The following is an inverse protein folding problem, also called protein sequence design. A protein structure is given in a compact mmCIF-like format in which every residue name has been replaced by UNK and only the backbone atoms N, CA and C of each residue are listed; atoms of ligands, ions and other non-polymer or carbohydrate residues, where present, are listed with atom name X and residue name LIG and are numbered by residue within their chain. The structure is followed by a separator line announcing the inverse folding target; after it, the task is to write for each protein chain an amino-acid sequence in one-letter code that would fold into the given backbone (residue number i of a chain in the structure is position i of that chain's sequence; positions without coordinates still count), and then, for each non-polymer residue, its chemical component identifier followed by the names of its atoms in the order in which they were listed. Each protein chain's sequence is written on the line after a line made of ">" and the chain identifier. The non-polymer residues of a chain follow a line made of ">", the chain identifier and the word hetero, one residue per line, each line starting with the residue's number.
data_IF_950012438114
#
_entry.id   IF_950012438114
#
_cell.length_a   1.000
_cell.length_b   1.000
_cell.length_c   1.000
_cell.angle_alpha   90.00
_cell.angle_beta   90.00
_cell.angle_gamma   90.00
#
_symmetry.space_group_name_H-M   'P 1'
#
loop_
_entity.id
_entity.type
_entity.pdbx_description
1 polymer ?
#
# COMPACT_ATOMS: atom_id res chain seq x y z
N UNK A 1 -1.96 18.02 -38.38
CA UNK A 1 -1.47 16.60 -37.59
C UNK A 1 -0.34 15.99 -38.43
N UNK A 2 1.03 16.39 -37.94
CA UNK A 2 2.27 15.99 -38.66
C UNK A 2 2.09 14.45 -39.13
N UNK A 3 2.43 13.69 -39.81
CA UNK A 3 2.61 12.25 -39.90
C UNK A 3 4.15 11.72 -39.35
N UNK A 4 3.86 10.69 -38.17
CA UNK A 4 4.94 10.08 -37.49
C UNK A 4 5.80 8.81 -38.20
N UNK A 5 6.75 9.53 -38.95
CA UNK A 5 7.49 8.18 -39.82
C UNK A 5 8.91 7.54 -38.49
N UNK A 6 8.65 6.71 -38.05
CA UNK A 6 9.80 6.04 -37.49
C UNK A 6 10.69 5.29 -38.73
N UNK A 7 11.44 6.01 -38.48
CA UNK A 7 13.19 5.11 -39.45
C UNK A 7 14.00 4.65 -38.19
N UNK A 8 14.30 3.27 -38.84
CA UNK A 8 15.31 2.83 -38.61
C UNK A 8 14.56 1.48 -36.67
N UNK A 9 13.19 1.57 -36.43
CA UNK A 9 13.03 1.26 -35.12
C UNK A 9 13.02 -0.40 -34.89
N UNK A 10 13.65 -0.42 -34.15
CA UNK A 10 14.33 -1.76 -33.18
C UNK A 10 12.61 -2.84 -33.23
N UNK A 11 12.87 -4.42 -33.96
CA UNK A 11 12.04 -4.89 -34.27
C UNK A 11 10.95 -5.24 -33.15
N UNK A 12 12.05 -5.75 -32.48
CA UNK A 12 11.17 -6.39 -30.60
C UNK A 12 10.43 -4.82 -30.62
N UNK A 13 10.73 -3.51 -30.61
CA UNK A 13 9.78 -2.24 -29.93
C UNK A 13 8.58 -2.06 -30.80
N UNK A 14 8.75 -2.51 -32.51
CA UNK A 14 7.85 -1.98 -33.03
C UNK A 14 6.76 -3.38 -32.67
N UNK A 15 7.15 -5.00 -32.31
CA UNK A 15 6.22 -5.65 -32.10
C UNK A 15 5.41 -5.07 -31.03
N UNK A 16 6.33 -4.23 -30.00
CA UNK A 16 5.41 -4.53 -28.60
C UNK A 16 4.56 -3.22 -28.88
N UNK A 17 4.49 -2.11 -29.57
CA UNK A 17 3.64 -1.05 -30.21
C UNK A 17 2.48 -1.57 -30.64
N UNK A 18 2.64 -3.17 -31.92
CA UNK A 18 1.67 -3.55 -32.58
C UNK A 18 0.47 -4.49 -31.44
N UNK A 19 1.53 -4.98 -30.54
CA UNK A 19 0.67 -5.37 -29.35
C UNK A 19 -0.52 -4.58 -28.45
N UNK A 20 0.33 -3.43 -28.32
CA UNK A 20 -0.55 -2.35 -27.47
C UNK A 20 -1.99 -1.67 -28.99
N UNK A 21 -1.58 -1.60 -29.75
CA UNK A 21 -2.37 -0.92 -30.86
C UNK A 21 -3.40 -1.93 -30.71
N UNK A 22 -3.26 -3.10 -30.78
CA UNK A 22 -4.50 -4.26 -31.22
C UNK A 22 -4.71 -4.42 -29.92
N UNK A 23 -3.98 -4.53 -28.89
CA UNK A 23 -5.26 -4.68 -27.59
C UNK A 23 -6.41 -3.29 -27.40
N UNK A 24 -5.78 -2.22 -27.72
CA UNK A 24 -6.80 -0.96 -27.37
C UNK A 24 -7.53 -0.84 -28.73
N UNK A 25 -7.50 -1.91 -29.80
CA UNK A 25 -8.23 -1.69 -31.44
C UNK A 25 -7.82 -0.18 -31.52
N UNK A 26 -6.85 0.17 -31.45
CA UNK A 26 -6.44 1.51 -31.92
C UNK A 26 -5.39 1.43 -33.49
N UNK A 27 -5.36 2.29 -34.69
CA UNK A 27 -4.70 2.44 -35.50
C UNK A 27 -3.06 2.63 -35.26
N UNK A 28 -2.43 2.15 -35.99
CA UNK A 28 -1.00 2.21 -35.34
C UNK A 28 -0.14 3.33 -35.02
N UNK A 29 -0.81 4.69 -35.84
CA UNK A 29 -0.06 6.09 -35.65
C UNK A 29 -1.29 6.52 -34.24
N UNK A 30 -2.41 6.16 -34.24
CA UNK A 30 -2.70 6.65 -32.82
C UNK A 30 -2.26 6.39 -31.89
N UNK A 31 -2.32 4.48 -31.86
CA UNK A 31 -1.12 3.78 -31.31
C UNK A 31 -0.12 4.78 -30.24
N UNK A 32 0.64 5.17 -32.00
CA UNK A 32 1.95 5.73 -31.36
C UNK A 32 2.07 6.92 -30.95
N UNK A 33 1.16 7.92 -31.66
CA UNK A 33 0.98 9.10 -30.82
C UNK A 33 0.56 9.33 -29.19
N UNK A 34 -0.57 8.44 -28.88
CA UNK A 34 -0.45 8.10 -27.48
C UNK A 34 0.57 7.77 -26.73
N UNK A 35 1.53 6.50 -26.99
CA UNK A 35 2.18 6.26 -26.52
C UNK A 35 3.43 7.11 -26.42
N UNK A 36 3.86 8.58 -27.53
CA UNK A 36 4.87 9.20 -27.26
C UNK A 36 4.24 10.48 -26.30
N UNK A 37 3.27 10.61 -26.23
CA UNK A 37 2.25 11.35 -25.22
C UNK A 37 2.53 11.23 -23.08
N UNK A 38 2.49 9.64 -23.69
CA UNK A 38 2.87 9.00 -22.66
C UNK A 38 4.19 9.24 -22.09
N UNK A 39 4.45 8.40 -22.35
CA UNK A 39 6.23 8.57 -22.45
C UNK A 39 6.48 9.85 -22.15
N UNK A 40 6.55 10.77 -22.79
CA UNK A 40 6.72 12.56 -22.87
C UNK A 40 6.51 12.78 -20.94
N UNK A 41 5.08 12.38 -20.63
CA UNK A 41 4.27 12.70 -19.28
C UNK A 41 5.30 11.82 -18.65
N UNK A 42 5.64 10.53 -18.48
CA UNK A 42 6.86 10.04 -17.78
C UNK A 42 8.30 10.72 -17.30
N UNK A 43 8.88 11.25 -18.77
CA UNK A 43 9.68 11.78 -18.65
C UNK A 43 9.91 12.76 -17.84
N UNK A 44 8.84 13.72 -18.11
CA UNK A 44 8.74 15.08 -17.42
C UNK A 44 8.44 15.06 -16.44
N UNK A 45 7.74 13.90 -15.83
CA UNK A 45 7.31 13.37 -14.20
C UNK A 45 8.78 13.12 -13.08
N UNK A 46 9.84 12.24 -14.47
CA UNK A 46 11.14 12.45 -13.48
C UNK A 46 11.59 13.41 -13.15
N UNK A 47 11.82 13.98 -14.12
CA UNK A 47 12.37 15.36 -13.87
C UNK A 47 11.70 16.48 -13.18
N UNK A 48 10.52 16.34 -12.34
CA UNK A 48 9.62 16.81 -11.14
C UNK A 48 9.50 16.16 -10.56
N UNK A 49 10.31 15.04 -9.91
CA UNK A 49 10.65 14.22 -9.48
C UNK A 49 11.57 14.35 -8.66
N UNK A 50 12.17 15.53 -8.80
CA UNK A 50 13.45 15.97 -8.23
C UNK A 50 12.63 16.95 -6.95
N UNK A 51 12.93 16.78 -6.13
CA UNK A 51 12.60 18.30 -4.84
C UNK A 51 12.88 19.24 -5.43
N UNK A 52 11.73 20.01 -4.84
CA UNK A 52 11.81 21.70 -5.37
C UNK A 52 12.73 22.08 -3.72
N UNK A 53 12.92 23.29 -4.26
CA UNK A 53 13.94 23.77 -3.25
C UNK A 53 12.72 23.70 -1.74
N UNK A 54 11.44 23.83 -1.91
CA UNK A 54 10.46 23.68 -0.53
C UNK A 54 10.14 22.53 -0.69
N UNK A 55 10.65 21.66 -0.63
CA UNK A 55 10.16 20.19 -0.15
C UNK A 55 12.15 19.70 0.03
N UNK A 56 12.85 20.24 -0.27
CA UNK A 56 13.97 19.60 0.40
C UNK A 56 14.46 20.54 1.78
N UNK A 57 13.46 21.63 1.76
CA UNK A 57 13.32 22.45 3.00
C UNK A 57 12.59 21.84 4.21
N UNK A 58 11.44 21.76 3.48
CA UNK A 58 10.41 20.85 4.16
C UNK A 58 10.96 19.58 4.83
N UNK A 59 11.40 18.34 3.94
CA UNK A 59 12.22 17.69 4.38
C UNK A 59 13.07 17.51 5.79
N UNK A 60 14.21 18.66 5.15
CA UNK A 60 15.38 18.50 5.98
C UNK A 60 14.86 19.38 7.25
N UNK A 61 13.48 20.10 7.59
CA UNK A 61 13.44 20.57 9.07
C UNK A 61 12.42 19.49 9.57
N UNK A 62 11.83 18.35 8.68
CA UNK A 62 11.03 17.45 9.25
C UNK A 62 12.33 16.21 9.83
N UNK A 63 13.52 16.21 9.40
CA UNK A 63 14.85 15.31 9.86
C UNK A 63 15.32 16.12 10.66
N UNK A 64 15.19 17.21 10.98
CA UNK A 64 16.11 17.92 11.90
C UNK A 64 14.99 17.67 13.41
N UNK A 65 14.10 17.66 13.08
CA UNK A 65 12.74 17.69 14.10
C UNK A 65 12.90 15.98 14.77
N UNK A 66 13.09 15.25 13.78
CA UNK A 66 13.22 13.87 14.11
C UNK A 66 14.81 13.53 14.63
N UNK A 67 15.50 13.97 14.54
CA UNK A 67 16.98 14.06 14.98
C UNK A 67 17.30 14.65 16.64
N UNK A 68 16.30 15.14 16.81
CA UNK A 68 15.73 15.62 18.46
C UNK A 68 15.18 14.73 19.67
N UNK A 69 14.88 13.85 19.26
CA UNK A 69 14.08 12.46 19.31
C UNK A 69 14.71 11.86 20.27
N UNK A 70 14.68 12.10 21.65
CA UNK A 70 15.27 11.24 22.13
C UNK A 70 15.24 9.34 21.83
N UNK A 71 16.13 8.81 21.96
CA UNK A 71 16.23 7.53 21.69
C UNK A 71 15.69 6.83 23.29
N UNK A 72 14.69 6.92 23.29
CA UNK A 72 13.96 6.30 24.32
C UNK A 72 13.65 4.89 24.16
N UNK A 73 14.53 3.89 24.86
CA UNK A 73 14.05 2.19 25.06
C UNK A 73 12.25 2.13 24.61
N UNK A 74 11.33 3.16 26.11
CA UNK A 74 10.28 2.63 25.85
C UNK A 74 9.56 3.27 24.84
N UNK A 75 10.02 3.97 23.45
CA UNK A 75 8.64 4.19 22.17
C UNK A 75 9.47 2.50 21.91
N UNK A 76 9.99 1.68 21.36
CA UNK A 76 9.94 0.52 21.02
C UNK A 76 9.33 -0.37 21.43
N UNK A 77 8.62 -0.53 22.25
CA UNK A 77 7.84 -1.25 22.95
C UNK A 77 6.22 -0.94 23.56
N UNK A 78 6.11 -0.04 22.82
CA UNK A 78 4.64 0.62 22.42
C UNK A 78 3.68 -0.64 21.37
N UNK A 79 3.05 -1.07 21.67
CA UNK A 79 2.44 -2.00 21.37
C UNK A 79 3.16 -3.63 21.18
N UNK A 80 4.17 -4.03 22.24
CA UNK A 80 4.68 -5.02 22.85
C UNK A 80 4.38 -5.27 23.77
N UNK A 81 3.59 -4.54 24.52
CA UNK A 81 3.38 -5.08 25.74
C UNK A 81 1.89 -6.06 25.66
N UNK A 82 2.22 -7.84 26.07
CA UNK A 82 1.06 -8.89 26.30
C UNK A 82 -0.08 -7.98 27.00
N UNK A 83 -1.52 -8.25 26.06
CA UNK A 83 -3.09 -7.71 26.08
C UNK A 83 -2.86 -8.72 27.79
N UNK A 84 -3.14 -8.26 28.90
CA UNK A 84 -3.80 -9.08 29.84
C UNK A 84 -4.77 -10.28 29.86
N UNK A 85 -5.37 -10.34 28.86
CA UNK A 85 -6.65 -10.95 28.01
C UNK A 85 -5.87 -12.38 27.54
N UNK A 86 -4.47 -12.30 27.14
CA UNK A 86 -3.82 -13.59 26.30
C UNK A 86 -3.99 -14.77 27.26
N UNK A 87 -4.25 -14.13 28.84
CA UNK A 87 -3.60 -15.84 30.23
C UNK A 87 -4.60 -16.71 29.67
N UNK A 88 -4.49 -17.51 29.04
CA UNK A 88 -5.41 -18.76 29.16
C UNK A 88 -6.61 -18.85 29.92
N UNK A 89 -7.55 -18.27 29.13
CA UNK A 89 -8.70 -18.68 29.69
C UNK A 89 -9.09 -19.70 29.15
N UNK A 90 -9.10 -20.97 30.12
CA UNK A 90 -9.54 -22.29 29.58
C UNK A 90 -11.24 -22.07 28.49
N UNK A 91 -11.27 -22.46 27.81
CA UNK A 91 -12.51 -22.21 26.77
C UNK A 91 -13.61 -22.53 27.38
N UNK A 92 -14.97 -22.12 27.04
CA UNK A 92 -16.57 -22.22 28.09
C UNK A 92 -16.50 -24.12 28.08
N UNK A 93 -15.77 -24.83 27.36
CA UNK A 93 -16.23 -26.07 27.30
C UNK A 93 -15.62 -26.66 28.54
N UNK A 94 -14.67 -26.28 28.72
CA UNK A 94 -13.15 -27.00 29.81
C UNK A 94 -13.87 -26.04 31.10
N UNK A 95 -14.47 -25.29 31.23
CA UNK A 95 -14.60 -24.28 32.57
C UNK A 95 -16.60 -25.02 32.76
N UNK A 96 -15.87 -25.78 33.47
CA UNK A 96 -17.35 -26.66 34.66
C UNK A 96 -18.46 -25.64 34.78
N UNK A 97 -19.39 -26.13 35.11
CA UNK A 97 -20.60 -25.96 35.31
C UNK A 97 -20.54 -24.04 36.47
N UNK A 98 -20.77 -23.21 35.79
CA UNK A 98 -20.60 -21.82 36.76
C UNK A 98 -21.87 -22.06 37.90
N UNK A 99 -21.42 -21.27 38.82
CA UNK A 99 -22.25 -21.41 40.00
C UNK A 99 -23.50 -20.52 40.03
N UNK A 100 -23.64 -19.74 38.45
CA UNK A 100 -25.04 -19.14 38.08
C UNK A 100 -25.56 -20.95 37.25
N UNK A 101 -25.29 -21.68 36.75
CA UNK A 101 -25.79 -22.95 36.21
C UNK A 101 -26.07 -23.84 36.96
N UNK A 102 -25.38 -23.71 38.15
CA UNK A 102 -25.99 -24.66 39.38
C UNK A 102 -27.29 -24.25 39.77
N UNK A 103 -27.34 -22.93 39.74
CA UNK A 103 -28.85 -22.22 40.61
C UNK A 103 -29.72 -22.29 39.46
N UNK A 104 -29.30 -22.12 38.03
CA UNK A 104 -30.42 -21.97 37.60
C UNK A 104 -31.05 -23.70 36.83
N UNK A 105 -30.22 -24.83 37.49
CA UNK A 105 -30.86 -26.60 37.12
C UNK A 105 -31.20 -26.50 38.54
N UNK A 106 -31.13 -26.01 39.70
CA UNK A 106 -31.60 -26.23 41.22
C UNK A 106 -33.37 -25.36 41.06
N UNK A 107 -32.97 -24.43 40.24
CA UNK A 107 -34.70 -23.90 40.11
C UNK A 107 -35.51 -24.45 38.71
N UNK A 108 -34.59 -24.95 37.74
CA UNK A 108 -35.50 -25.62 37.27
C UNK A 108 -35.74 -27.13 37.66
N UNK A 109 -35.58 -28.04 39.14
CA UNK A 109 -35.70 -29.28 39.61
C UNK A 109 -36.76 -28.97 40.91
N UNK A 110 -37.16 -27.19 41.00
CA UNK A 110 -38.63 -27.08 41.98
C UNK A 110 -39.67 -27.08 40.90
N UNK A 111 -39.41 -27.11 39.93
CA UNK A 111 -40.59 -26.86 38.88
C UNK A 111 -41.44 -28.30 38.57
#
# INVERSE_FOLDING_TARGET
>A
MTDIILHDIDPLLLDRIKRVAATRSWPLQEALMHLLEHGLFACEAELAARFTDTDAMALQAAIAALEGVPSDPGFSKIGRMERPHDVNVAPLEQAGLTDVDRDLMAYAQKS
#
